data_IF_826648997079
#
_entry.id   IF_826648997079
#
_cell.length_a   1.000
_cell.length_b   1.000
_cell.length_c   1.000
_cell.angle_alpha   90.00
_cell.angle_beta   90.00
_cell.angle_gamma   90.00
#
_symmetry.space_group_name_H-M   'P 1'
#
loop_
_entity.id
_entity.type
_entity.pdbx_description
1 polymer ?
#
# COMPACT_ATOMS: atom_id res chain seq x y z
N UNK A 1 -4.63 17.27 -17.60
CA UNK A 1 -3.56 16.03 -16.63
C UNK A 1 -4.90 16.27 -15.29
N UNK A 2 -5.53 17.14 -15.23
CA UNK A 2 -6.72 17.17 -13.78
C UNK A 2 -8.11 16.70 -13.95
N UNK A 3 -8.28 15.89 -14.86
CA UNK A 3 -9.50 14.81 -15.44
C UNK A 3 -9.79 13.60 -14.78
N UNK A 4 -8.43 13.01 -14.67
CA UNK A 4 -8.41 11.41 -14.01
C UNK A 4 -8.19 11.17 -12.82
N UNK A 5 -8.59 12.71 -11.64
CA UNK A 5 -8.84 12.49 -10.44
C UNK A 5 -9.96 12.35 -9.95
N UNK A 6 -10.84 12.78 -10.29
CA UNK A 6 -12.20 12.99 -10.10
C UNK A 6 -13.02 11.47 -9.63
N UNK A 7 -12.68 10.53 -10.23
CA UNK A 7 -13.38 8.85 -10.07
C UNK A 7 -12.64 8.97 -8.87
N UNK A 8 -11.79 8.61 -8.54
CA UNK A 8 -10.59 8.04 -7.34
C UNK A 8 -11.46 9.13 -6.14
N UNK A 9 -11.87 10.16 -5.95
CA UNK A 9 -12.37 10.72 -4.94
C UNK A 9 -13.55 10.49 -4.60
N UNK A 10 -14.55 9.84 -5.89
CA UNK A 10 -15.75 9.29 -5.60
C UNK A 10 -15.97 8.07 -5.04
N UNK A 11 -14.72 7.55 -4.94
CA UNK A 11 -14.68 6.44 -4.71
C UNK A 11 -13.89 6.15 -2.80
N UNK A 12 -12.63 6.69 -2.97
CA UNK A 12 -11.95 6.54 -2.04
C UNK A 12 -11.96 7.83 -0.85
N UNK A 13 -12.78 9.15 -0.91
CA UNK A 13 -12.83 10.48 -0.72
C UNK A 13 -11.77 11.24 0.07
N UNK A 14 -11.51 12.14 0.36
CA UNK A 14 -11.25 13.30 0.14
C UNK A 14 -9.69 12.85 0.81
N UNK A 15 -9.57 12.00 1.94
CA UNK A 15 -8.17 11.38 2.08
C UNK A 15 -7.84 10.18 1.67
N UNK A 16 -7.76 10.56 0.41
CA UNK A 16 -7.14 9.38 -0.71
C UNK A 16 -5.89 9.68 -0.61
N UNK A 17 -5.15 10.50 -0.39
CA UNK A 17 -3.87 10.66 0.35
C UNK A 17 -3.06 10.14 0.93
N UNK A 18 -3.83 9.83 2.14
CA UNK A 18 -3.37 9.50 3.31
C UNK A 18 -3.14 8.24 3.39
N UNK A 19 -2.64 7.79 3.94
CA UNK A 19 -2.36 6.24 4.91
C UNK A 19 -3.39 6.02 5.80
N UNK A 20 -4.31 5.58 5.55
CA UNK A 20 -5.25 5.26 7.04
C UNK A 20 -5.68 3.58 6.57
N UNK A 21 -5.06 2.51 7.45
CA UNK A 21 -5.61 1.01 7.34
C UNK A 21 -6.96 0.95 7.77
N UNK A 22 -7.40 1.67 9.18
CA UNK A 22 -8.51 1.69 9.84
C UNK A 22 -9.62 2.06 8.65
N UNK A 23 -9.44 2.52 7.53
CA UNK A 23 -10.28 1.92 6.40
C UNK A 23 -11.28 0.95 6.02
N UNK A 24 -9.88 0.16 5.65
CA UNK A 24 -10.47 -1.64 5.80
C UNK A 24 -11.45 -2.27 7.05
N UNK A 25 -11.16 -1.97 8.31
CA UNK A 25 -12.08 -2.31 9.10
C UNK A 25 -13.26 -3.23 9.36
N UNK A 26 -13.82 -2.70 8.27
CA UNK A 26 -15.18 -3.60 7.62
C UNK A 26 -15.09 -4.40 6.55
N UNK A 27 -14.07 -4.33 5.85
CA UNK A 27 -13.69 -4.92 4.95
C UNK A 27 -13.62 -4.60 3.54
N UNK A 28 -13.29 -4.54 2.09
CA UNK A 28 -12.91 -4.07 1.00
C UNK A 28 -14.42 -3.22 0.65
N UNK A 29 -15.54 -3.59 0.06
CA UNK A 29 -16.88 -3.32 0.26
C UNK A 29 -17.21 -2.06 1.04
N UNK A 30 -17.04 -2.09 2.13
CA UNK A 30 -17.58 -0.71 2.59
C UNK A 30 -16.26 0.45 2.75
N UNK A 31 -15.24 -0.15 2.00
CA UNK A 31 -13.91 0.49 2.09
C UNK A 31 -14.05 1.57 0.75
N UNK A 32 -15.04 0.92 -0.01
CA UNK A 32 -14.98 1.05 -1.99
C UNK A 32 -16.00 1.39 -2.29
N UNK A 33 -17.04 2.02 -1.15
CA UNK A 33 -18.30 2.41 -1.42
C UNK A 33 -19.51 1.07 -2.24
N UNK A 34 -18.99 -0.09 -2.22
CA UNK A 34 -20.09 -1.23 -2.61
C UNK A 34 -19.07 -1.45 -3.91
N UNK A 35 -18.11 -0.84 -4.37
CA UNK A 35 -17.32 -1.52 -5.62
C UNK A 35 -16.19 -1.97 -5.27
N UNK A 36 -16.15 -3.32 -5.13
CA UNK A 36 -15.12 -3.92 -4.60
C UNK A 36 -13.86 -3.84 -5.49
N UNK A 37 -14.15 -4.09 -6.80
CA UNK A 37 -13.80 -3.67 -8.09
C UNK A 37 -12.75 -2.62 -8.07
N UNK A 38 -12.97 -1.39 -7.33
CA UNK A 38 -12.31 -0.47 -7.35
C UNK A 38 -10.86 -0.86 -6.55
N UNK A 39 -10.49 -1.95 -5.26
CA UNK A 39 -9.37 -2.13 -4.97
C UNK A 39 -8.87 -3.33 -5.86
N UNK A 40 -7.83 -3.42 -6.36
CA UNK A 40 -7.55 -4.56 -7.30
C UNK A 40 -6.33 -4.41 -7.48
N UNK A 41 -5.47 -4.48 -6.45
CA UNK A 41 -3.93 -4.73 -5.79
C UNK A 41 -3.07 -5.45 -6.77
N UNK A 42 -3.94 -6.97 -7.11
CA UNK A 42 -3.29 -7.60 -7.72
C UNK A 42 -4.01 -8.19 -9.14
N UNK A 43 -5.02 -7.25 -9.91
CA UNK A 43 -5.98 -7.34 -10.95
C UNK A 43 -6.58 -7.94 -10.57
N UNK A 44 -7.71 -8.40 -11.63
CA UNK A 44 -9.34 -9.38 -11.09
C UNK A 44 -9.41 -10.23 -12.39
N UNK A 45 -10.50 -11.13 -12.34
CA UNK A 45 -11.07 -12.15 -13.43
C UNK A 45 -9.69 -13.40 -13.74
N UNK A 46 -9.96 -14.07 -14.31
CA UNK A 46 -8.87 -14.70 -14.71
C UNK A 46 -7.28 -14.46 -15.22
N UNK A 47 -6.70 -13.45 -15.03
CA UNK A 47 -5.66 -13.47 -15.66
C UNK A 47 -5.20 -12.23 -13.94
N UNK A 48 -5.83 -12.67 -12.90
CA UNK A 48 -5.03 -11.97 -11.97
C UNK A 48 -3.80 -12.64 -11.51
N UNK A 49 -3.28 -12.07 -10.56
CA UNK A 49 -1.95 -12.45 -9.92
C UNK A 49 -1.86 -13.55 -9.73
N UNK A 50 -1.26 -14.76 -10.18
CA UNK A 50 -1.28 -16.10 -9.74
C UNK A 50 -0.20 -16.39 -8.45
N UNK A 51 0.28 -14.98 -7.67
CA UNK A 51 0.78 -15.02 -6.80
C UNK A 51 0.25 -14.48 -6.05
N UNK A 52 -0.99 -13.80 -5.97
CA UNK A 52 -1.98 -13.08 -4.70
C UNK A 52 -1.87 -13.96 -3.53
N UNK A 53 -1.86 -14.61 -3.20
CA UNK A 53 -2.40 -15.75 -2.06
C UNK A 53 -0.90 -15.72 -1.42
N UNK A 54 0.53 -15.93 -2.28
CA UNK A 54 1.67 -16.06 -1.91
C UNK A 54 2.31 -14.38 -0.96
N UNK A 55 2.14 -13.46 -1.83
CA UNK A 55 2.57 -12.32 -1.95
C UNK A 55 1.62 -11.60 -0.35
N UNK A 56 0.43 -12.08 -0.06
CA UNK A 56 -0.39 -11.48 1.00
C UNK A 56 -0.13 -12.16 2.21
N UNK A 57 0.28 -13.69 2.24
CA UNK A 57 0.88 -14.47 3.06
C UNK A 57 2.55 -13.84 3.71
N UNK A 58 3.02 -14.05 2.62
CA UNK A 58 4.93 -13.30 2.78
C UNK A 58 4.72 -11.93 3.64
N UNK A 59 4.18 -11.04 2.97
CA UNK A 59 3.73 -9.88 3.40
C UNK A 59 3.42 -9.92 4.98
N UNK A 60 2.13 -10.83 5.73
CA UNK A 60 1.96 -10.45 6.61
C UNK A 60 2.85 -11.52 7.66
N UNK A 61 3.60 -11.95 7.18
CA UNK A 61 4.72 -12.77 8.04
C UNK A 61 6.42 -11.89 8.38
N UNK A 62 6.08 -11.07 7.04
CA UNK A 62 7.80 -10.92 7.26
C UNK A 62 7.50 -9.32 8.15
N UNK A 63 6.44 -8.35 7.74
CA UNK A 63 5.76 -7.34 8.68
C UNK A 63 6.07 -8.11 9.94
N UNK A 64 5.41 -8.60 10.60
CA UNK A 64 5.07 -9.32 11.78
C UNK A 64 6.46 -9.71 12.35
N UNK A 65 7.57 -10.35 11.87
CA UNK A 65 8.80 -10.54 12.21
C UNK A 65 9.41 -9.23 12.55
N UNK A 66 9.46 -8.19 11.43
CA UNK A 66 9.99 -6.80 11.01
C UNK A 66 9.65 -5.68 12.57
N UNK A 67 8.36 -5.76 12.78
CA UNK A 67 7.81 -4.84 13.75
C UNK A 67 7.64 -5.71 15.04
N UNK A 68 8.08 -6.93 15.41
CA UNK A 68 8.38 -7.51 16.68
C UNK A 68 9.83 -7.17 17.30
N UNK A 69 10.79 -6.71 16.45
CA UNK A 69 11.96 -6.79 17.09
C UNK A 69 12.22 -5.29 17.07
N UNK A 70 12.21 -4.81 15.90
CA UNK A 70 12.48 -3.23 15.64
C UNK A 70 11.55 -2.25 15.44
N UNK A 71 11.97 -1.07 16.00
CA UNK A 71 11.51 0.05 15.80
C UNK A 71 12.15 0.63 15.00
N UNK A 72 11.29 1.77 14.30
CA UNK A 72 11.71 2.39 12.93
C UNK A 72 11.36 4.08 12.85
N UNK A 73 13.10 4.25 12.53
CA UNK A 73 12.91 5.86 12.35
C UNK A 73 13.13 6.23 11.28
N UNK A 74 12.59 7.40 10.65
CA UNK A 74 13.09 7.42 9.09
C UNK A 74 14.06 8.40 9.73
N UNK A 75 15.48 8.18 8.40
CA UNK A 75 16.63 8.98 8.28
C UNK A 75 16.14 9.92 8.03
N UNK A 76 16.85 11.25 8.78
CA UNK A 76 16.65 12.69 8.00
C UNK A 76 16.94 13.30 6.76
N UNK A 77 18.09 11.94 5.93
CA UNK A 77 18.31 12.14 4.65
C UNK A 77 17.56 11.51 3.85
N UNK A 78 16.28 11.30 4.06
CA UNK A 78 15.53 10.28 3.34
C UNK A 78 15.14 11.34 2.18
N UNK A 79 14.61 10.90 1.17
CA UNK A 79 14.19 11.46 0.00
C UNK A 79 13.04 10.87 -0.32
N UNK A 80 11.87 10.87 -0.16
CA UNK A 80 10.68 10.53 -1.46
C UNK A 80 10.30 11.10 -2.50
N UNK A 81 10.88 9.68 -2.91
CA UNK A 81 10.89 10.10 -4.38
C UNK A 81 10.44 8.51 -4.89
N UNK A 82 8.87 8.52 -5.50
CA UNK A 82 9.11 6.94 -6.05
C UNK A 82 9.41 7.32 -7.39
N UNK A 83 9.35 6.11 -8.04
CA UNK A 83 9.39 5.84 -9.51
C UNK A 83 9.53 4.74 -10.13
N UNK A 84 8.60 4.57 -11.19
CA UNK A 84 7.96 3.54 -11.76
C UNK A 84 9.44 2.69 -12.87
N UNK A 85 9.80 1.77 -12.06
CA UNK A 85 10.30 0.22 -13.58
C UNK A 85 9.67 -0.31 -14.24
N UNK A 86 9.59 -1.52 -13.44
CA UNK A 86 8.52 -2.46 -13.75
C UNK A 86 8.04 -2.45 -12.73
N UNK A 87 8.36 -2.27 -11.52
CA UNK A 87 7.31 -1.76 -10.53
C UNK A 87 7.74 -0.55 -9.79
N UNK A 88 6.68 -0.22 -8.84
CA UNK A 88 6.71 1.38 -8.48
C UNK A 88 7.71 0.63 -7.10
N UNK A 89 8.69 1.75 -7.05
CA UNK A 89 10.12 1.95 -5.78
C UNK A 89 10.28 3.14 -5.46
N UNK A 90 10.77 3.43 -4.18
CA UNK A 90 11.19 4.49 -4.04
C UNK A 90 13.01 4.46 -4.64
N UNK A 91 13.42 5.51 -5.43
CA UNK A 91 14.31 5.64 -6.61
C UNK A 91 16.03 5.78 -5.75
N UNK A 92 15.59 6.19 -4.51
CA UNK A 92 17.42 6.36 -3.61
C UNK A 92 16.46 5.02 -2.37
N UNK A 93 15.53 3.80 -2.23
CA UNK A 93 15.65 3.50 -0.90
C UNK A 93 14.92 4.32 -0.09
N UNK A 94 13.94 3.30 1.38
CA UNK A 94 13.88 4.15 1.82
C UNK A 94 15.15 3.79 3.49
N UNK A 95 15.71 4.87 3.74
CA UNK A 95 17.07 5.17 4.66
C UNK A 95 15.90 4.96 6.20
N UNK A 96 16.10 3.92 6.88
CA UNK A 96 16.06 3.81 8.11
C UNK A 96 16.72 3.20 9.08
N UNK A 97 17.17 4.42 10.15
CA UNK A 97 17.26 4.38 11.58
C UNK A 97 16.81 2.79 12.42
N UNK A 98 17.35 2.00 12.49
CA UNK A 98 16.69 0.65 13.11
C UNK A 98 17.41 0.65 14.54
N UNK A 99 17.09 0.20 15.43
CA UNK A 99 17.42 -0.25 17.20
C UNK A 99 16.79 -1.65 17.26
N UNK A 100 17.57 -2.84 18.03
CA UNK A 100 16.81 -3.53 18.08
C UNK A 100 15.87 -3.23 19.50
N UNK A 101 15.25 -3.47 19.88
CA UNK A 101 14.00 -3.63 21.12
C UNK A 101 14.84 -4.36 22.43
#
# INVERSE_FOLDING_TARGET
MFRQIRPFLTVWGEDVNQFKPERFSEGVAEATKNNPAAFSPFGMGPRNCVGNNFAMMEAKIALSMVLQHYPFTLCPTYIHLPVLHITLRPRHGIQLIIRPL
#
